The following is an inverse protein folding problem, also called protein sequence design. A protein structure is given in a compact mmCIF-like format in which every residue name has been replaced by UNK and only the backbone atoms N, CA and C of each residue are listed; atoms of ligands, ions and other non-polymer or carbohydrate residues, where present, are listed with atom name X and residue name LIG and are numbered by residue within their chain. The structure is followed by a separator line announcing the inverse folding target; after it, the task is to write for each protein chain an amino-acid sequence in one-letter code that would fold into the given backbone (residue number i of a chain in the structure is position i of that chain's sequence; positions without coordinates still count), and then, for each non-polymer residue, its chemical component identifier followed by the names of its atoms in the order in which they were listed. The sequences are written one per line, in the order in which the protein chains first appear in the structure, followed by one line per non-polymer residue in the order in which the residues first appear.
data_IF_095268113962
#
_entry.id   IF_095268113962
#
_cell.length_a   1.000
_cell.length_b   1.000
_cell.length_c   1.000
_cell.angle_alpha   90.00
_cell.angle_beta   90.00
_cell.angle_gamma   90.00
#
_symmetry.space_group_name_H-M   'P 1'
#
loop_
_entity.id
_entity.type
_entity.pdbx_description
1 polymer ?
#
# COMPACT_ATOMS: atom_id res chain seq x y z
N UNK A 1 15.91 21.38 -12.14
CA UNK A 1 15.16 22.98 -11.92
C UNK A 1 13.60 22.94 -12.10
N UNK A 2 13.03 22.10 -11.33
CA UNK A 2 11.32 22.04 -10.94
C UNK A 2 10.44 21.98 -9.78
N UNK A 3 10.92 22.05 -8.56
CA UNK A 3 10.77 21.99 -7.46
C UNK A 3 10.59 23.28 -6.66
N UNK A 4 11.34 24.06 -7.16
CA UNK A 4 10.99 25.48 -6.33
C UNK A 4 10.64 26.21 -7.05
N UNK A 5 10.37 26.31 -8.47
CA UNK A 5 9.31 26.97 -9.30
C UNK A 5 7.87 26.16 -8.61
N UNK A 6 7.77 25.01 -8.71
CA UNK A 6 6.46 24.21 -7.46
C UNK A 6 5.66 25.09 -6.65
N UNK A 7 7.22 25.29 -5.85
CA UNK A 7 7.04 25.61 -4.47
C UNK A 7 6.55 27.49 -4.58
N UNK A 8 7.35 28.20 -5.36
CA UNK A 8 6.88 29.44 -5.36
C UNK A 8 5.45 29.92 -5.82
N UNK A 9 4.79 28.70 -7.23
CA UNK A 9 3.55 29.35 -7.73
C UNK A 9 2.50 28.68 -6.87
N UNK A 10 2.76 27.34 -5.87
CA UNK A 10 2.00 27.13 -4.74
C UNK A 10 1.30 27.89 -4.18
N UNK A 11 2.56 28.58 -3.59
CA UNK A 11 2.33 29.82 -2.59
C UNK A 11 1.64 31.37 -3.11
N UNK A 12 2.22 31.84 -4.38
CA UNK A 12 1.14 32.94 -5.12
C UNK A 12 -0.18 32.46 -5.53
N UNK A 13 -0.72 31.09 -5.79
CA UNK A 13 -2.04 30.67 -6.68
C UNK A 13 -2.77 30.67 -5.33
N UNK A 14 -2.43 30.24 -3.57
CA UNK A 14 -2.69 29.96 -2.35
C UNK A 14 -2.57 31.50 -1.76
N UNK A 15 -2.41 32.86 -1.60
CA UNK A 15 -2.10 33.67 -1.25
C UNK A 15 -3.52 34.35 -0.94
N UNK A 16 -4.13 34.46 -1.94
CA UNK A 16 -5.27 35.48 -1.81
C UNK A 16 -6.72 34.14 -1.87
N UNK A 17 -6.09 33.16 -1.57
CA UNK A 17 -7.18 32.06 -1.07
C UNK A 17 -8.21 32.43 0.29
N UNK A 18 -9.50 32.30 0.59
CA UNK A 18 -10.32 32.52 1.74
C UNK A 18 -9.31 31.50 2.80
N UNK A 19 -9.41 31.55 4.18
CA UNK A 19 -9.47 30.58 4.96
C UNK A 19 -9.67 29.57 5.21
N UNK A 20 -11.36 29.15 4.31
CA UNK A 20 -12.13 28.00 4.71
C UNK A 20 -11.58 27.25 3.07
N UNK A 21 -11.29 27.74 2.08
CA UNK A 21 -10.93 27.18 0.88
C UNK A 21 -9.49 26.59 1.24
N UNK A 22 -8.50 27.54 1.77
CA UNK A 22 -7.43 25.94 2.44
C UNK A 22 -7.27 25.80 3.24
N UNK A 23 -8.41 25.35 4.24
CA UNK A 23 -8.87 24.33 5.05
C UNK A 23 -9.22 22.99 3.96
N UNK A 24 -10.16 23.43 3.30
CA UNK A 24 -10.75 22.09 2.52
C UNK A 24 -9.30 21.71 1.56
N UNK A 25 -8.77 22.59 1.37
CA UNK A 25 -7.57 21.85 0.76
C UNK A 25 -6.35 20.86 1.52
N UNK A 26 -6.36 21.60 2.61
CA UNK A 26 -5.51 20.83 3.51
C UNK A 26 -6.49 19.43 3.74
N UNK A 27 -7.83 19.24 4.44
CA UNK A 27 -8.68 18.38 5.04
C UNK A 27 -8.36 17.08 3.50
N UNK A 28 -8.64 17.80 1.74
CA UNK A 28 -8.63 17.24 0.97
C UNK A 28 -6.73 16.53 0.76
N UNK A 29 -5.81 16.73 0.64
CA UNK A 29 -4.62 16.21 1.25
C UNK A 29 -4.77 15.57 2.18
N UNK A 30 -4.99 15.91 3.26
CA UNK A 30 -5.24 14.99 4.27
C UNK A 30 -5.87 13.25 4.05
N UNK A 31 -6.95 13.70 3.40
CA UNK A 31 -7.84 12.59 3.07
C UNK A 31 -7.08 11.52 1.90
N UNK A 32 -6.74 12.51 1.07
CA UNK A 32 -5.65 11.35 -0.11
C UNK A 32 -4.89 10.69 0.92
N UNK A 33 -4.05 11.30 1.21
CA UNK A 33 -2.26 10.92 2.38
C UNK A 33 -3.52 9.37 3.21
N UNK A 34 -4.22 9.73 3.72
CA UNK A 34 -4.69 8.47 4.78
C UNK A 34 -5.34 7.74 3.76
N UNK A 35 -5.99 8.04 2.21
CA UNK A 35 -6.55 6.54 1.65
C UNK A 35 -5.25 6.18 1.26
N UNK A 36 -4.04 6.20 0.77
CA UNK A 36 -3.19 5.94 -0.05
C UNK A 36 -1.81 5.22 0.89
N UNK A 37 -2.47 5.43 2.81
CA UNK A 37 -1.95 4.61 3.57
C UNK A 37 -2.29 3.51 3.14
N UNK A 38 -3.54 3.09 3.56
CA UNK A 38 -4.66 2.07 3.53
C UNK A 38 -4.63 1.42 2.49
N UNK A 39 -4.32 1.87 1.43
CA UNK A 39 -4.43 0.55 0.47
C UNK A 39 -2.70 0.03 0.30
N UNK A 40 -1.96 0.84 0.46
CA UNK A 40 -0.85 0.08 1.07
C UNK A 40 -0.72 -0.97 2.02
N UNK A 41 -0.93 -0.41 3.19
CA UNK A 41 -1.04 -1.50 4.24
C UNK A 41 -1.72 -3.04 3.71
N UNK A 42 -2.76 -2.76 3.25
CA UNK A 42 -4.21 -4.09 2.67
C UNK A 42 -3.12 -4.61 1.40
N UNK A 43 -2.21 -4.58 0.48
CA UNK A 43 -2.20 -4.87 -0.57
C UNK A 43 -0.84 -6.09 -0.08
N UNK A 44 -0.05 -5.36 0.94
CA UNK A 44 1.47 -6.25 1.13
C UNK A 44 1.23 -7.24 2.16
N UNK A 45 -0.20 -7.37 2.80
CA UNK A 45 -1.18 -8.54 4.33
C UNK A 45 -1.19 -9.31 3.19
N UNK A 46 -2.16 -9.06 1.67
CA UNK A 46 -2.63 -9.68 0.89
C UNK A 46 -1.91 -10.57 -0.01
N UNK A 47 -0.30 -9.83 -0.34
CA UNK A 47 0.50 -10.55 -1.32
C UNK A 47 1.46 -11.64 -0.46
N UNK A 48 1.77 -11.18 0.76
CA UNK A 48 2.28 -11.82 1.54
C UNK A 48 1.72 -13.11 2.03
N UNK A 49 0.09 -12.76 2.53
CA UNK A 49 -0.45 -14.21 2.94
C UNK A 49 -0.47 -15.14 1.08
N UNK A 50 -0.74 -14.36 -0.16
CA UNK A 50 -0.90 -15.64 -0.86
C UNK A 50 0.32 -16.21 -1.20
N UNK A 51 1.64 -15.32 -0.83
CA UNK A 51 3.16 -16.06 -1.42
C UNK A 51 2.98 -17.35 -0.42
N UNK A 52 2.72 -16.92 0.83
CA UNK A 52 2.86 -18.20 2.09
C UNK A 52 1.69 -19.63 1.88
N UNK A 53 0.89 -19.06 0.80
CA UNK A 53 -0.01 -20.14 0.97
C UNK A 53 0.42 -21.31 0.00
N UNK A 54 0.67 -20.48 -1.32
CA UNK A 54 1.59 -20.88 -2.35
C UNK A 54 2.96 -22.02 -2.05
N UNK A 55 3.12 -21.36 -0.86
CA UNK A 55 4.58 -22.34 -0.98
C UNK A 55 3.71 -23.66 0.41
N UNK A 56 2.84 -23.19 0.99
CA UNK A 56 2.12 -24.59 1.57
C UNK A 56 1.49 -25.48 0.75
N UNK A 57 1.02 -25.23 -0.08
CA UNK A 57 0.32 -26.24 -1.16
C UNK A 57 1.66 -26.76 -2.07
N UNK A 58 2.38 -26.45 -2.40
CA UNK A 58 3.73 -26.73 -3.06
C UNK A 58 4.19 -27.90 -2.05
N UNK A 59 4.32 -27.60 -0.66
CA UNK A 59 4.82 -28.36 0.06
C UNK A 59 4.02 -29.55 0.31
N UNK A 60 2.48 -29.36 0.45
CA UNK A 60 1.33 -30.50 0.47
C UNK A 60 1.61 -31.13 -1.01
N UNK A 61 1.85 -31.13 -1.77
CA UNK A 61 1.53 -31.53 -3.11
C UNK A 61 2.83 -32.61 -3.11
N UNK A 62 4.30 -32.06 -2.72
CA UNK A 62 5.30 -32.38 -2.81
C UNK A 62 5.42 -34.05 -1.46
N UNK A 63 4.56 -33.92 -0.10
CA UNK A 63 4.78 -34.48 0.63
C UNK A 63 3.10 -35.23 0.57
N UNK A 64 2.33 -35.39 -0.45
CA UNK A 64 1.32 -35.81 -0.27
C UNK A 64 1.31 -37.65 -0.29
N UNK A 65 2.32 -38.77 -0.85
CA UNK A 65 2.24 -39.60 -1.09
C UNK A 65 3.83 -40.13 0.67
N UNK A 66 3.60 -39.10 1.33
CA UNK A 66 5.35 -39.32 1.85
C UNK A 66 5.17 -40.54 2.86
N UNK A 67 4.27 -40.33 3.58
CA UNK A 67 3.73 -41.76 4.41
C UNK A 67 3.61 -43.03 3.60
N UNK A 68 3.13 -42.96 2.66
CA UNK A 68 3.17 -44.40 1.57
C UNK A 68 4.14 -44.38 0.95
N UNK A 69 5.02 -43.76 0.48
CA UNK A 69 6.12 -44.29 -0.48
C UNK A 69 7.28 -44.52 1.00
N UNK A 70 7.23 -43.79 1.81
CA UNK A 70 8.09 -43.81 3.19
C UNK A 70 7.52 -44.41 4.85
N UNK A 71 6.66 -45.32 5.18
CA UNK A 71 6.01 -45.96 6.15
C UNK A 71 7.00 -46.35 7.21
N UNK A 72 8.39 -46.65 7.04
CA UNK A 72 9.21 -47.07 7.93
C UNK A 72 10.22 -46.02 8.73
N UNK A 73 10.24 -44.58 8.53
CA UNK A 73 10.16 -43.61 9.03
C UNK A 73 9.72 -42.98 10.21
#
# INVERSE_FOLDING_TARGET
MTTIQSEQNLIDYTKDLPKEALQEILDFISFIRSKNRKEQISSLNSELSYLNKSQIDYLEEEFTDYKTLYPIE
#
